data_IF_801236589249
#
_entry.id   IF_801236589249
#
_cell.length_a   1.000
_cell.length_b   1.000
_cell.length_c   1.000
_cell.angle_alpha   90.00
_cell.angle_beta   90.00
_cell.angle_gamma   90.00
#
_symmetry.space_group_name_H-M   'P 1'
#
loop_
_entity.id
_entity.type
_entity.pdbx_description
1 polymer ?
#
# COMPACT_ATOMS: atom_id res chain seq x y z
N UNK A 1 -50.93 -12.29 -3.02
CA UNK A 1 -49.85 -12.63 -3.91
C UNK A 1 -50.28 -14.15 -4.75
N UNK A 2 -50.50 -14.02 -5.91
CA UNK A 2 -50.44 -15.32 -6.51
C UNK A 2 -49.27 -16.20 -6.19
N UNK A 3 -49.75 -17.62 -6.28
CA UNK A 3 -48.30 -18.54 -5.67
C UNK A 3 -47.41 -18.25 -6.77
N UNK A 4 -47.41 -17.63 -8.13
CA UNK A 4 -46.63 -17.85 -9.39
C UNK A 4 -45.71 -16.69 -8.73
N UNK A 5 -46.10 -15.94 -8.56
CA UNK A 5 -45.47 -14.58 -7.72
C UNK A 5 -44.38 -14.73 -6.91
N UNK A 6 -45.10 -15.72 -6.19
CA UNK A 6 -44.27 -15.58 -4.77
C UNK A 6 -42.78 -16.74 -5.35
N UNK A 7 -43.25 -17.66 -6.31
CA UNK A 7 -42.14 -18.63 -6.92
C UNK A 7 -40.96 -17.84 -7.84
N UNK A 8 -41.59 -16.99 -8.35
CA UNK A 8 -40.71 -15.77 -9.54
C UNK A 8 -40.02 -15.38 -8.80
N UNK A 9 -40.39 -14.80 -7.86
CA UNK A 9 -39.66 -14.00 -6.38
C UNK A 9 -38.85 -14.79 -6.00
N UNK A 10 -39.05 -15.51 -5.15
CA UNK A 10 -38.03 -16.79 -4.81
C UNK A 10 -36.90 -16.94 -5.64
N UNK A 11 -37.63 -17.15 -7.36
CA UNK A 11 -35.83 -17.81 -8.15
C UNK A 11 -35.25 -16.71 -8.27
N UNK A 12 -36.22 -15.54 -8.48
CA UNK A 12 -34.66 -13.97 -8.30
C UNK A 12 -33.96 -13.82 -7.09
N UNK A 13 -34.73 -14.13 -6.26
CA UNK A 13 -33.78 -13.27 -4.73
C UNK A 13 -32.84 -14.70 -4.70
N UNK A 14 -33.08 -15.94 -4.81
CA UNK A 14 -31.98 -16.84 -5.16
C UNK A 14 -31.07 -16.49 -6.40
N UNK A 15 -31.33 -16.40 -7.21
CA UNK A 15 -30.64 -16.25 -8.31
C UNK A 15 -29.78 -14.86 -7.94
N UNK A 16 -30.33 -13.89 -7.59
CA UNK A 16 -29.48 -12.67 -7.05
C UNK A 16 -28.37 -12.98 -5.71
N UNK A 17 -28.76 -13.64 -4.96
CA UNK A 17 -27.96 -14.30 -4.11
C UNK A 17 -26.59 -14.95 -4.31
N UNK A 18 -27.12 -16.05 -5.33
CA UNK A 18 -25.84 -16.94 -6.11
C UNK A 18 -24.97 -16.01 -6.92
N UNK A 19 -25.70 -14.93 -7.93
CA UNK A 19 -24.96 -14.55 -8.51
C UNK A 19 -24.15 -13.36 -7.91
N UNK A 20 -24.27 -12.42 -6.67
CA UNK A 20 -23.97 -11.99 -5.42
C UNK A 20 -22.82 -12.80 -4.76
N UNK A 21 -23.30 -14.63 -4.43
CA UNK A 21 -21.89 -15.07 -4.10
C UNK A 21 -20.91 -14.93 -5.04
N UNK A 22 -21.46 -15.72 -6.02
CA UNK A 22 -20.00 -16.14 -7.25
C UNK A 22 -19.50 -14.88 -7.56
N UNK A 23 -19.86 -13.44 -7.44
CA UNK A 23 -18.95 -12.21 -7.60
C UNK A 23 -18.13 -12.08 -6.77
N UNK A 24 -18.27 -12.64 -5.47
CA UNK A 24 -17.70 -11.78 -3.92
C UNK A 24 -16.87 -12.85 -3.80
N UNK A 25 -17.16 -14.49 -3.98
CA UNK A 25 -15.97 -15.50 -4.03
C UNK A 25 -14.72 -15.25 -4.24
N UNK A 26 -13.39 -15.07 -3.60
CA UNK A 26 -12.55 -15.06 -4.25
C UNK A 26 -12.23 -16.42 -4.53
N UNK A 27 -11.70 -17.14 -5.84
CA UNK A 27 -11.35 -18.22 -6.44
C UNK A 27 -9.94 -18.84 -5.95
N UNK A 28 -9.39 -17.72 -5.38
CA UNK A 28 -8.05 -18.31 -5.04
C UNK A 28 -7.59 -18.72 -3.87
N UNK A 29 -6.49 -19.78 -3.36
CA UNK A 29 -6.42 -20.57 -2.51
C UNK A 29 -5.52 -19.84 -1.58
N UNK A 30 -5.94 -19.43 -0.15
CA UNK A 30 -5.09 -18.61 0.78
C UNK A 30 -4.05 -19.68 1.38
N UNK A 31 -2.88 -18.84 1.33
CA UNK A 31 -1.99 -19.21 2.80
C UNK A 31 -2.80 -19.83 3.91
N UNK A 32 -2.39 -21.10 4.39
CA UNK A 32 -2.85 -21.77 5.03
C UNK A 32 -1.88 -21.80 6.41
N UNK A 33 -0.41 -21.80 6.01
CA UNK A 33 0.78 -22.09 6.86
C UNK A 33 1.65 -21.37 7.21
N UNK A 34 1.94 -20.62 8.26
CA UNK A 34 3.58 -19.81 8.17
C UNK A 34 4.48 -21.03 7.54
N UNK A 35 5.39 -19.95 6.53
CA UNK A 35 7.10 -20.63 6.34
C UNK A 35 7.37 -20.80 7.96
N UNK A 36 8.53 -22.08 7.04
CA UNK A 36 9.04 -21.86 8.68
C UNK A 36 10.17 -20.97 8.37
N UNK A 37 10.69 -21.24 9.79
CA UNK A 37 12.88 -20.48 10.26
C UNK A 37 13.49 -21.40 9.73
N UNK A 38 14.02 -21.44 7.77
CA UNK A 38 14.98 -22.01 7.49
C UNK A 38 16.34 -20.90 7.82
N UNK A 39 16.04 -19.68 7.33
CA UNK A 39 16.82 -18.54 7.33
C UNK A 39 16.92 -17.04 8.45
N UNK A 40 17.42 -16.26 8.44
CA UNK A 40 17.68 -14.82 8.86
C UNK A 40 17.62 -13.89 7.84
N UNK A 41 17.34 -12.61 8.48
CA UNK A 41 17.31 -11.61 7.40
C UNK A 41 18.18 -11.47 6.84
N UNK A 42 19.30 -11.31 7.62
CA UNK A 42 21.01 -10.90 6.78
C UNK A 42 21.24 -11.96 6.12
N UNK A 43 20.82 -13.30 5.72
CA UNK A 43 21.15 -14.19 5.69
C UNK A 43 21.24 -14.39 3.45
N UNK A 44 21.69 -14.56 2.95
CA UNK A 44 21.90 -14.60 1.44
C UNK A 44 20.90 -15.29 1.02
N UNK A 45 20.74 -16.92 1.35
CA UNK A 45 18.73 -17.73 1.11
C UNK A 45 17.90 -16.54 1.27
N UNK A 46 17.84 -15.93 2.45
CA UNK A 46 16.68 -14.91 2.52
C UNK A 46 16.73 -14.10 1.66
N UNK A 47 17.60 -13.62 1.15
CA UNK A 47 17.64 -12.32 -0.12
C UNK A 47 17.32 -13.33 -1.59
N UNK A 48 17.84 -14.59 -1.55
CA UNK A 48 17.32 -15.30 -2.82
C UNK A 48 15.78 -16.00 -2.96
N UNK A 49 15.40 -16.48 -1.69
CA UNK A 49 13.83 -16.64 -1.30
C UNK A 49 13.06 -15.41 -1.17
N UNK A 50 13.05 -14.35 -1.03
CA UNK A 50 12.67 -13.15 -1.64
C UNK A 50 12.42 -12.95 -3.52
N UNK A 51 13.65 -12.94 -3.71
CA UNK A 51 13.94 -12.91 -5.23
C UNK A 51 12.86 -13.55 -5.98
N UNK A 52 13.16 -15.38 -5.60
CA UNK A 52 12.22 -15.93 -6.26
C UNK A 52 10.76 -15.67 -5.98
N UNK A 53 10.24 -15.80 -4.88
CA UNK A 53 8.91 -16.31 -4.76
C UNK A 53 8.29 -15.16 -4.67
N UNK A 54 9.02 -13.87 -5.04
CA UNK A 54 7.63 -12.60 -5.33
C UNK A 54 8.06 -12.24 -7.08
N UNK A 55 9.17 -13.18 -7.42
CA UNK A 55 9.15 -12.94 -8.55
C UNK A 55 9.82 -11.92 -9.33
N UNK A 56 10.12 -10.38 -8.81
CA UNK A 56 10.78 -9.76 -9.73
C UNK A 56 12.32 -9.52 -8.76
N UNK A 57 13.67 -9.92 -9.67
CA UNK A 57 14.72 -10.21 -8.64
C UNK A 57 15.12 -9.08 -7.94
N UNK A 58 16.39 -9.38 -7.10
CA UNK A 58 16.74 -7.99 -6.28
C UNK A 58 17.85 -7.30 -6.95
N UNK A 59 17.89 -6.09 -7.12
CA UNK A 59 18.76 -5.24 -8.58
C UNK A 59 19.38 -4.36 -7.44
N UNK A 60 21.12 -4.82 -7.59
CA UNK A 60 21.73 -3.78 -7.06
C UNK A 60 22.34 -2.36 -7.49
N UNK A 61 22.74 -1.57 -7.26
CA UNK A 61 23.03 -0.13 -7.58
C UNK A 61 21.56 1.14 -7.28
N UNK A 62 21.29 0.46 -6.64
CA UNK A 62 19.74 1.83 -6.62
C UNK A 62 20.00 3.01 -4.98
N UNK A 63 19.60 4.13 -5.35
CA UNK A 63 19.63 4.85 -4.25
C UNK A 63 18.23 5.25 -4.15
N UNK A 64 17.67 4.67 -3.34
CA UNK A 64 16.61 5.34 -2.68
C UNK A 64 16.46 5.90 -1.29
N UNK A 65 15.59 7.17 -1.47
CA UNK A 65 15.70 8.59 -0.57
C UNK A 65 14.27 8.47 -0.37
N UNK A 66 14.08 8.92 1.35
CA UNK A 66 12.71 8.65 1.86
C UNK A 66 12.98 10.85 1.98
N UNK A 67 11.65 10.95 1.33
CA UNK A 67 10.74 11.71 1.93
C UNK A 67 9.52 12.26 2.72
N UNK A 68 9.48 12.44 4.22
CA UNK A 68 8.69 13.11 4.72
C UNK A 68 7.65 14.07 4.84
N UNK A 69 6.21 13.43 4.65
CA UNK A 69 5.41 14.36 4.80
C UNK A 69 4.98 15.30 3.36
N UNK A 70 3.64 15.56 3.01
CA UNK A 70 3.66 16.53 1.84
C UNK A 70 4.32 17.51 1.26
N UNK A 71 5.17 17.85 2.45
CA UNK A 71 5.71 19.35 2.24
C UNK A 71 7.51 19.01 1.45
N UNK A 72 7.36 17.85 1.54
CA UNK A 72 8.82 17.34 0.83
C UNK A 72 8.48 16.31 -0.16
N UNK A 73 7.34 15.82 0.12
CA UNK A 73 7.44 14.46 -1.48
C UNK A 73 6.36 15.15 -2.50
N UNK A 74 5.52 16.36 -2.52
CA UNK A 74 5.21 17.29 -3.69
C UNK A 74 5.62 17.89 -4.22
N UNK A 75 6.75 18.51 -3.74
CA UNK A 75 7.44 19.92 -4.25
C UNK A 75 8.41 18.72 -5.36
N UNK A 76 9.14 17.42 -4.56
CA UNK A 76 9.74 16.52 -5.06
C UNK A 76 9.39 15.67 -6.30
N UNK A 77 7.94 15.30 -6.33
CA UNK A 77 7.18 14.77 -7.27
C UNK A 77 7.02 15.81 -8.27
N UNK A 78 6.52 16.68 -8.32
CA UNK A 78 6.20 17.95 -9.31
C UNK A 78 7.58 18.63 -10.14
N UNK A 79 8.95 18.60 -9.22
CA UNK A 79 10.00 18.83 -10.09
C UNK A 79 9.95 17.95 -10.93
N UNK A 80 10.04 16.27 -10.43
CA UNK A 80 10.52 15.43 -11.20
C UNK A 80 9.63 15.60 -12.95
N UNK A 81 8.20 15.60 -12.59
CA UNK A 81 7.45 15.99 -13.39
C UNK A 81 7.91 17.48 -14.47
N UNK A 82 8.12 18.51 -13.90
CA UNK A 82 8.75 19.68 -14.55
C UNK A 82 10.15 19.35 -15.41
N UNK A 83 10.73 18.81 -15.08
CA UNK A 83 12.02 18.17 -15.61
C UNK A 83 12.18 16.47 -16.34
N UNK A 84 10.54 15.89 -16.89
CA UNK A 84 10.91 15.32 -17.40
C UNK A 84 10.94 15.21 -19.17
N UNK A 85 11.30 14.81 -19.77
CA UNK A 85 11.88 14.83 -21.35
C UNK A 85 11.52 13.82 -22.14
N UNK A 86 10.94 12.65 -21.71
CA UNK A 86 10.54 11.15 -22.85
C UNK A 86 8.99 11.25 -22.62
N UNK A 87 8.76 10.61 -20.99
CA UNK A 87 7.59 10.27 -20.24
C UNK A 87 7.30 10.00 -18.91
N UNK A 88 6.04 9.96 -18.94
CA UNK A 88 5.81 10.14 -17.31
C UNK A 88 4.65 8.93 -17.51
N UNK A 89 4.57 8.36 -16.36
CA UNK A 89 3.72 7.06 -16.05
C UNK A 89 3.30 7.42 -14.54
N UNK A 90 1.93 7.52 -14.18
CA UNK A 90 0.93 7.84 -13.03
C UNK A 90 0.42 6.85 -12.68
N UNK A 91 0.02 6.75 -11.33
CA UNK A 91 -0.59 5.74 -11.02
C UNK A 91 -1.09 6.03 -9.62
N UNK A 92 -2.47 6.78 -8.97
CA UNK A 92 -2.76 6.75 -7.62
C UNK A 92 -4.12 6.35 -7.56
N UNK A 93 -4.56 5.91 -6.18
CA UNK A 93 -5.85 6.04 -5.42
C UNK A 93 -6.57 6.93 -5.53
N UNK A 94 -5.69 7.89 -4.52
CA UNK A 94 -6.60 9.05 -3.96
C UNK A 94 -6.08 9.97 -4.95
N UNK A 95 -7.50 11.10 -5.86
CA UNK A 95 -7.17 12.35 -6.50
C UNK A 95 -8.07 13.27 -6.72
N UNK A 96 -7.99 14.11 -5.92
CA UNK A 96 -8.89 15.05 -6.00
C UNK A 96 -8.05 16.06 -5.20
N UNK A 97 -9.29 17.53 -4.32
CA UNK A 97 -8.88 18.75 -4.01
C UNK A 97 -7.66 19.45 -5.05
N UNK A 98 -7.38 20.40 -4.68
CA UNK A 98 -6.21 21.50 -4.92
C UNK A 98 -4.69 21.11 -5.22
N UNK A 99 -4.48 19.82 -4.40
CA UNK A 99 -3.56 19.14 -5.29
C UNK A 99 -3.47 17.79 -6.01
N UNK A 100 -5.00 17.17 -6.56
CA UNK A 100 -5.28 16.77 -7.53
C UNK A 100 -4.91 17.82 -8.42
N UNK A 101 -5.56 19.03 -8.50
CA UNK A 101 -5.90 19.98 -9.58
C UNK A 101 -4.40 19.96 -10.39
N UNK A 102 -3.25 20.73 -8.83
CA UNK A 102 -1.81 20.88 -9.04
C UNK A 102 -1.28 19.66 -10.16
N UNK A 103 -1.62 18.53 -9.59
CA UNK A 103 -0.75 17.83 -10.74
C UNK A 103 -1.22 17.19 -12.48
N UNK A 104 -2.69 17.56 -12.48
CA UNK A 104 -3.63 17.71 -13.67
C UNK A 104 -2.86 18.75 -14.58
N UNK A 105 -2.42 20.00 -13.79
CA UNK A 105 -1.69 21.50 -14.47
C UNK A 105 0.09 20.94 -14.94
N UNK A 106 0.57 20.40 -13.97
CA UNK A 106 1.50 20.12 -14.68
C UNK A 106 1.83 18.86 -15.32
N UNK A 107 1.15 17.41 -15.09
CA UNK A 107 1.02 16.57 -16.03
C UNK A 107 0.71 16.98 -17.61
N UNK A 108 -0.58 17.89 -17.91
CA UNK A 108 -1.10 18.48 -19.05
C UNK A 108 0.05 19.31 -19.65
N UNK A 109 0.97 20.21 -18.58
CA UNK A 109 1.90 20.96 -19.03
C UNK A 109 2.94 19.99 -19.87
N UNK A 110 3.01 18.72 -19.33
CA UNK A 110 4.24 17.83 -19.53
C UNK A 110 3.88 17.07 -21.12
N UNK A 111 2.72 16.99 -21.20
CA UNK A 111 1.99 16.82 -22.58
C UNK A 111 1.85 17.69 -23.52
N UNK A 112 1.88 19.07 -23.12
CA UNK A 112 1.74 19.84 -23.51
C UNK A 112 3.53 20.17 -24.81
N UNK A 113 4.50 19.49 -23.69
CA UNK A 113 5.90 19.75 -23.78
C UNK A 113 6.06 18.79 -24.98
N UNK A 114 4.82 17.69 -24.86
CA UNK A 114 5.39 16.63 -26.15
C UNK A 114 5.93 15.45 -25.29
N UNK A 115 5.59 15.22 -24.55
CA UNK A 115 5.71 13.91 -23.45
C UNK A 115 4.41 12.66 -24.14
N UNK A 116 5.22 12.20 -23.73
CA UNK A 116 3.86 10.41 -23.75
C UNK A 116 3.56 10.23 -21.70
N UNK A 117 2.54 10.89 -21.49
CA UNK A 117 1.70 10.82 -20.15
C UNK A 117 0.40 10.17 -20.06
N UNK A 118 0.66 9.06 -19.63
CA UNK A 118 0.22 7.62 -19.13
C UNK A 118 -0.32 8.50 -17.48
N UNK A 119 -2.07 8.04 -17.57
CA UNK A 119 -2.52 8.42 -16.10
C UNK A 119 -3.51 7.24 -15.43
N UNK A 120 -3.43 6.95 -14.67
CA UNK A 120 -3.99 5.77 -14.09
C UNK A 120 -4.57 6.00 -12.86
N UNK A 121 -5.87 6.36 -12.79
CA UNK A 121 -7.04 6.86 -11.53
C UNK A 121 -7.52 6.05 -10.81
N UNK A 122 -8.09 5.37 -10.11
CA UNK A 122 -8.61 4.85 -9.50
C UNK A 122 -10.18 5.38 -9.44
N UNK A 123 -11.23 4.64 -10.00
CA UNK A 123 -12.13 5.40 -10.07
C UNK A 123 -12.67 5.84 -8.79
N UNK A 124 -13.30 4.97 -7.34
CA UNK A 124 -13.50 5.23 -6.13
C UNK A 124 -12.64 6.78 -5.63
N UNK A 125 -11.42 6.28 -5.30
CA UNK A 125 -10.60 7.30 -5.38
C UNK A 125 -10.50 9.02 -5.50
N UNK A 126 -10.88 8.76 -7.32
CA UNK A 126 -10.86 9.90 -7.95
C UNK A 126 -12.21 10.48 -8.46
N UNK A 127 -13.33 10.05 -8.22
CA UNK A 127 -14.95 10.17 -8.05
C UNK A 127 -15.33 11.59 -7.64
N UNK A 128 -14.75 12.08 -7.14
CA UNK A 128 -14.72 13.99 -6.21
C UNK A 128 -13.77 14.54 -7.32
N UNK A 129 -13.31 14.12 -8.17
CA UNK A 129 -12.25 14.85 -9.16
C UNK A 129 -13.33 15.65 -9.88
N UNK A 130 -13.30 17.03 -10.55
CA UNK A 130 -13.76 17.77 -10.78
C UNK A 130 -13.86 16.92 -13.00
N UNK A 131 -14.90 16.67 -14.01
CA UNK A 131 -14.99 15.86 -14.90
C UNK A 131 -14.21 16.92 -15.94
N UNK A 132 -14.52 18.35 -15.57
CA UNK A 132 -13.45 19.04 -16.58
C UNK A 132 -12.35 19.25 -16.90
N UNK A 133 -11.63 18.99 -15.70
CA UNK A 133 -10.04 19.03 -15.20
C UNK A 133 -9.76 18.05 -15.64
N UNK A 134 -10.57 16.40 -15.59
CA UNK A 134 -9.73 15.33 -16.60
C UNK A 134 -10.34 15.46 -17.64
N UNK A 135 -10.71 16.37 -18.15
CA UNK A 135 -11.35 16.57 -19.95
C UNK A 135 -9.98 17.71 -20.12
N UNK A 136 -9.55 18.68 -19.44
CA UNK A 136 -8.60 19.42 -19.87
C UNK A 136 -7.71 18.57 -19.94
N UNK A 137 -7.15 17.30 -19.15
CA UNK A 137 -5.86 17.17 -19.21
C UNK A 137 -5.91 15.95 -20.28
N UNK A 138 -6.97 15.27 -20.80
CA UNK A 138 -6.92 14.56 -22.32
C UNK A 138 -6.87 15.69 -23.33
N UNK A 139 -7.45 16.16 -23.32
CA UNK A 139 -7.55 17.69 -24.34
C UNK A 139 -5.89 17.91 -24.60
N UNK A 140 -5.46 18.20 -23.40
CA UNK A 140 -3.77 18.70 -23.22
C UNK A 140 -2.98 17.59 -23.73
N UNK A 141 -3.49 16.19 -24.61
CA UNK A 141 -2.72 15.45 -24.72
C UNK A 141 -2.30 13.84 -23.78
N UNK A 142 -3.15 13.92 -22.38
CA UNK A 142 -2.55 13.12 -21.57
C UNK A 142 -3.56 11.74 -21.92
N UNK A 143 -3.00 10.51 -21.82
CA UNK A 143 -3.28 9.36 -21.60
C UNK A 143 -3.72 8.73 -20.33
N UNK A 144 -5.14 9.55 -19.94
CA UNK A 144 -5.89 9.01 -18.73
C UNK A 144 -7.09 8.42 -18.85
N UNK A 145 -7.16 7.16 -18.14
CA UNK A 145 -7.58 6.23 -17.72
C UNK A 145 -7.85 6.14 -16.47
N UNK A 146 -9.41 5.48 -16.23
CA UNK A 146 -9.97 5.30 -15.06
C UNK A 146 -10.30 3.37 -14.31
N UNK A 147 -9.43 3.34 -13.56
CA UNK A 147 -9.16 1.99 -13.03
C UNK A 147 -10.35 1.19 -12.75
N UNK A 148 -10.77 0.15 -13.10
CA UNK A 148 -12.23 -0.28 -12.64
C UNK A 148 -13.81 0.84 -12.46
N UNK A 149 -14.01 1.15 -13.14
CA UNK A 149 -14.93 2.09 -13.34
C UNK A 149 -16.30 1.37 -12.98
N UNK A 150 -17.82 1.46 -12.60
CA UNK A 150 -18.67 0.42 -11.88
C UNK A 150 -18.92 -0.13 -13.31
N UNK A 151 -19.16 -1.79 -13.02
CA UNK A 151 -19.98 -2.07 -14.15
C UNK A 151 -21.35 -3.01 -13.48
N UNK A 152 -22.18 -3.14 -14.28
CA UNK A 152 -23.33 -4.33 -13.43
C UNK A 152 -22.99 -5.67 -13.70
N UNK A 153 -22.30 -5.81 -14.60
CA UNK A 153 -21.88 -7.00 -15.03
C UNK A 153 -20.87 -7.80 -14.37
N UNK A 154 -19.94 -6.81 -13.39
CA UNK A 154 -18.76 -7.33 -13.14
C UNK A 154 -18.46 -6.79 -11.40
N UNK A 155 -19.45 -7.24 -10.52
CA UNK A 155 -19.53 -6.74 -9.85
C UNK A 155 -18.06 -6.62 -8.90
N UNK A 156 -17.44 -8.02 -8.57
CA UNK A 156 -16.26 -8.39 -8.36
C UNK A 156 -15.24 -7.31 -8.41
N UNK A 157 -15.31 -6.52 -9.53
CA UNK A 157 -14.15 -5.64 -9.78
C UNK A 157 -14.60 -4.14 -8.98
N UNK A 158 -15.92 -3.97 -8.56
CA UNK A 158 -15.92 -2.62 -7.27
C UNK A 158 -15.60 -3.28 -6.17
N UNK A 159 -15.27 -4.02 -5.48
CA UNK A 159 -14.10 -4.68 -4.91
C UNK A 159 -12.97 -4.45 -4.91
N UNK A 160 -12.26 -4.96 -6.37
CA UNK A 160 -10.64 -4.70 -6.33
C UNK A 160 -10.28 -3.16 -6.78
N UNK A 161 -9.47 -2.70 -5.92
CA UNK A 161 -9.22 -1.43 -5.77
C UNK A 161 -7.58 -0.92 -6.33
N UNK A 162 -7.09 -0.55 -7.52
CA UNK A 162 -6.01 -0.28 -7.40
C UNK A 162 -5.98 0.79 -6.30
N UNK A 163 -4.75 0.54 -5.58
CA UNK A 163 -4.20 0.97 -4.04
C UNK A 163 -2.69 1.34 -3.97
N UNK A 164 -2.26 0.73 -5.34
CA UNK A 164 -0.18 1.96 -5.81
C UNK A 164 -0.59 3.16 -6.29
N UNK A 165 0.87 3.61 -5.65
CA UNK A 165 1.20 5.20 -5.74
C UNK A 165 1.99 4.85 -6.15
N UNK A 166 2.15 5.17 -7.90
CA UNK A 166 3.66 5.00 -8.60
C UNK A 166 3.35 6.40 -9.17
N UNK A 167 4.43 6.87 -9.67
CA UNK A 167 4.90 7.78 -10.33
C UNK A 167 6.55 7.14 -11.27
N UNK A 168 6.43 6.97 -12.39
CA UNK A 168 7.63 7.32 -12.86
C UNK A 168 7.89 7.61 -13.94
N UNK A 169 8.93 8.76 -14.08
CA UNK A 169 9.97 9.50 -14.89
C UNK A 169 10.89 9.30 -15.50
N UNK A 170 10.56 9.30 -17.04
CA UNK A 170 11.34 8.48 -17.77
C UNK A 170 12.21 7.35 -17.71
N UNK A 171 11.80 6.74 -16.94
CA UNK A 171 11.89 5.39 -16.99
C UNK A 171 13.50 5.01 -15.75
N UNK A 172 13.78 6.28 -15.31
CA UNK A 172 15.17 7.14 -14.40
C UNK A 172 14.39 7.22 -13.02
N UNK A 173 13.28 7.69 -12.84
CA UNK A 173 13.24 8.18 -11.32
C UNK A 173 11.69 7.54 -11.16
N UNK A 174 11.64 6.91 -10.03
CA UNK A 174 10.39 6.40 -9.67
C UNK A 174 9.71 6.85 -8.32
N UNK A 175 8.72 6.63 -7.68
CA UNK A 175 8.07 7.16 -6.51
C UNK A 175 7.14 5.92 -6.07
N UNK A 176 7.65 6.20 -4.47
CA UNK A 176 6.25 4.84 -3.93
C UNK A 176 5.97 5.12 -2.47
N UNK A 177 5.11 4.67 -2.00
CA UNK A 177 4.77 5.09 -1.19
C UNK A 177 3.11 5.53 -0.23
N UNK A 178 2.93 5.78 0.75
CA UNK A 178 1.09 5.74 0.67
C UNK A 178 0.82 6.65 0.84
N UNK A 179 1.53 7.91 0.11
CA UNK A 179 0.65 9.63 -0.34
C UNK A 179 -0.37 9.22 -1.53
N UNK A 180 -1.61 10.11 -1.25
CA UNK A 180 -2.58 10.18 -2.09
C UNK A 180 -2.24 11.50 -2.43
N UNK A 181 -2.74 12.06 -3.43
CA UNK A 181 -3.36 13.74 -4.13
C UNK A 181 -4.50 13.94 -3.79
N UNK A 182 -4.50 14.64 -2.17
CA UNK A 182 -5.44 15.49 -1.15
C UNK A 182 -4.46 16.28 -0.36
N UNK A 183 -5.36 17.14 -0.09
CA UNK A 183 -5.21 17.81 0.95
C UNK A 183 -4.73 17.75 2.29
N UNK A 184 -5.08 16.22 2.84
CA UNK A 184 -4.91 15.64 4.30
C UNK A 184 -3.99 15.43 4.53
N UNK A 185 -2.59 15.62 3.11
CA UNK A 185 -1.17 15.22 3.33
C UNK A 185 -0.19 16.59 3.31
N UNK A 186 -0.92 17.51 2.61
CA UNK A 186 -0.19 18.83 2.91
C UNK A 186 -1.01 20.30 4.09
N UNK A 187 -1.65 20.36 4.32
CA UNK A 187 -2.76 21.60 4.81
C UNK A 187 -3.26 20.68 5.63
N UNK A 188 -3.39 19.95 6.20
CA UNK A 188 -3.81 18.86 7.30
C UNK A 188 -5.73 19.35 6.46
N UNK A 189 -6.20 18.48 7.82
CA UNK A 189 -7.82 18.65 7.83
C UNK A 189 -8.38 18.63 9.19
N UNK A 190 -9.90 19.28 8.94
CA UNK A 190 -10.51 19.44 10.14
C UNK A 190 -9.82 20.06 11.81
N UNK A 191 -8.89 21.14 11.11
CA UNK A 191 -7.88 21.26 12.14
C UNK A 191 -7.00 20.93 12.60
N UNK A 192 -6.54 20.08 12.22
CA UNK A 192 -5.25 18.63 12.51
C UNK A 192 -4.14 18.92 11.71
N UNK A 193 -3.11 18.67 11.89
CA UNK A 193 -1.95 19.15 11.01
C UNK A 193 -1.91 18.06 10.21
N UNK A 194 -0.88 18.12 8.88
CA UNK A 194 -1.26 17.42 7.93
C UNK A 194 -0.68 15.94 8.11
N UNK A 195 -1.16 14.81 7.67
CA UNK A 195 -1.00 13.10 8.03
C UNK A 195 0.21 13.27 7.87
N UNK A 196 0.82 12.15 8.90
CA UNK A 196 2.30 11.98 9.02
C UNK A 196 2.34 10.61 8.14
N UNK A 197 3.14 11.00 6.70
CA UNK A 197 3.15 10.01 5.94
C UNK A 197 4.97 9.97 5.39
N UNK A 198 5.59 8.94 4.79
CA UNK A 198 6.84 8.55 4.40
C UNK A 198 6.48 8.10 2.69
N UNK A 199 7.23 8.52 1.88
CA UNK A 199 7.07 8.54 0.78
C UNK A 199 8.23 8.21 0.23
N UNK A 200 9.01 7.56 -0.83
CA UNK A 200 10.40 6.99 -1.28
C UNK A 200 10.26 7.49 -2.84
N UNK A 201 11.77 8.31 -3.10
CA UNK A 201 12.07 8.33 -4.39
C UNK A 201 12.89 7.34 -4.35
N UNK A 202 13.15 6.90 -5.64
CA UNK A 202 13.76 5.83 -6.52
C UNK A 202 14.92 5.99 -7.48
N UNK A 203 15.48 5.88 -7.41
CA UNK A 203 16.64 6.04 -8.96
C UNK A 203 18.08 4.64 -8.71
N UNK A 204 18.04 4.25 -10.16
CA UNK A 204 18.10 3.42 -10.19
C UNK A 204 18.12 1.89 -11.04
N UNK A 205 18.60 0.64 -11.01
CA UNK A 205 17.77 -0.48 -12.16
C UNK A 205 16.55 -0.42 -11.36
N UNK A 206 16.11 -0.36 -9.88
CA UNK A 206 14.66 -0.62 -9.24
C UNK A 206 13.55 0.04 -10.67
N UNK A 207 13.62 1.18 -10.77
CA UNK A 207 12.90 1.67 -11.29
C UNK A 207 12.01 1.19 -12.71
N UNK A 208 12.84 0.11 -13.20
CA UNK A 208 12.56 -0.67 -14.60
C UNK A 208 11.09 -1.43 -14.01
N UNK A 209 11.64 -2.03 -12.48
CA UNK A 209 10.70 -2.78 -11.48
C UNK A 209 9.40 -1.82 -11.14
N UNK A 210 9.37 -0.83 -10.98
CA UNK A 210 8.29 0.11 -11.02
C UNK A 210 7.48 0.25 -12.15
N UNK A 211 8.01 0.61 -13.74
CA UNK A 211 7.82 0.97 -15.00
C UNK A 211 6.53 -0.59 -14.88
N UNK A 212 7.46 -1.57 -14.64
CA UNK A 212 6.59 -3.16 -15.07
C UNK A 212 5.70 -2.92 -14.05
N UNK A 213 5.75 -2.96 -13.16
CA UNK A 213 4.06 -2.86 -12.17
C UNK A 213 3.15 -1.43 -12.30
N UNK A 214 3.65 -0.49 -12.90
CA UNK A 214 2.37 0.29 -13.79
C UNK A 214 1.96 -0.58 -14.79
N UNK A 215 2.91 -0.81 -15.74
CA UNK A 215 2.25 -1.50 -17.15
C UNK A 215 1.47 -2.38 -16.95
N UNK A 216 1.58 -3.35 -15.51
CA UNK A 216 0.22 -4.64 -14.95
C UNK A 216 -1.12 -3.64 -14.73
N UNK A 217 -1.00 -2.97 -14.05
CA UNK A 217 -2.45 -2.40 -14.22
C UNK A 217 -2.90 -1.61 -15.71
N UNK A 218 -1.77 -0.94 -16.16
CA UNK A 218 -2.18 -0.21 -17.18
C UNK A 218 -2.74 -1.50 -18.42
N UNK A 219 -1.78 -2.47 -18.56
CA UNK A 219 -2.55 -3.35 -19.49
C UNK A 219 -4.04 -3.93 -18.97
N UNK A 220 -4.57 -3.93 -18.04
CA UNK A 220 -5.57 -4.48 -17.12
C UNK A 220 -6.80 -3.46 -17.42
N UNK A 221 -6.32 -2.06 -17.55
CA UNK A 221 -7.22 -1.07 -17.96
C UNK A 221 -7.35 -0.56 -19.31
N UNK A 222 -6.53 -0.91 -20.24
CA UNK A 222 -6.41 -0.33 -21.80
C UNK A 222 -6.23 -1.69 -22.89
N UNK A 223 -5.50 -2.53 -22.37
CA UNK A 223 -5.36 -3.67 -23.21
C UNK A 223 -4.29 -3.45 -24.59
N UNK A 224 -3.49 -2.52 -23.64
CA UNK A 224 -1.74 -1.63 -24.05
C UNK A 224 -1.03 -1.72 -23.62
N UNK A 225 0.59 -2.53 -23.95
CA UNK A 225 1.58 -2.49 -24.03
C UNK A 225 2.43 -1.00 -23.61
N UNK A 226 2.70 -0.83 -23.02
CA UNK A 226 4.10 0.43 -22.87
C UNK A 226 4.87 0.10 -23.00
N UNK A 227 6.31 -0.19 -24.23
CA UNK A 227 7.66 -0.83 -24.04
C UNK A 227 8.38 0.03 -25.06
N UNK A 228 9.83 0.06 -25.10
CA UNK A 228 10.88 0.59 -25.77
C UNK A 228 11.75 1.33 -24.85
N UNK A 229 12.55 1.73 -24.99
CA UNK A 229 13.63 2.51 -24.84
C UNK A 229 13.31 3.63 -23.66
N UNK A 230 12.36 4.15 -24.42
CA UNK A 230 11.68 5.29 -23.86
C UNK A 230 11.01 5.10 -22.22
N UNK A 231 10.83 4.10 -21.70
CA UNK A 231 9.75 3.44 -20.61
C UNK A 231 11.15 2.64 -20.19
N UNK A 232 11.64 2.01 -20.63
CA UNK A 232 13.10 0.89 -20.40
C UNK A 232 14.21 1.55 -20.84
N UNK A 233 14.78 2.72 -19.95
CA UNK A 233 16.41 2.93 -20.47
C UNK A 233 17.51 2.18 -20.33
N UNK A 234 18.21 1.99 -20.79
CA UNK A 234 19.39 1.45 -20.21
C UNK A 234 20.44 2.49 -19.26
N UNK A 235 19.99 1.89 -18.05
CA UNK A 235 20.61 2.77 -17.37
C UNK A 235 22.28 2.13 -16.96
N UNK A 236 22.97 3.12 -17.61
CA UNK A 236 24.57 3.13 -17.48
C UNK A 236 25.76 3.08 -16.39
N UNK A 237 25.07 3.57 -15.60
CA UNK A 237 26.01 3.19 -14.21
C UNK A 237 25.09 2.86 -12.99
N UNK A 238 25.69 2.03 -11.78
CA UNK A 238 24.73 1.95 -10.75
C UNK A 238 24.75 3.56 -10.33
N UNK A 239 23.36 4.02 -9.61
CA UNK A 239 23.36 5.27 -8.92
C UNK A 239 23.64 5.63 -7.50
N UNK A 240 23.67 4.37 -7.01
CA UNK A 240 24.09 3.84 -5.25
C UNK A 240 24.23 2.70 -5.20
N UNK A 241 24.19 2.13 -4.14
CA UNK A 241 24.65 0.71 -3.06
C UNK A 241 23.65 0.18 -2.79
N UNK A 242 22.35 0.44 -2.78
CA UNK A 242 21.73 -0.07 -2.24
C UNK A 242 21.01 -1.31 -2.69
N UNK A 243 20.58 -2.55 -2.57
CA UNK A 243 19.57 -3.79 -3.45
C UNK A 243 18.22 -3.50 -3.27
N UNK A 244 17.57 -2.94 -4.26
CA UNK A 244 16.55 -3.19 -4.09
C UNK A 244 15.24 -3.93 -4.71
N UNK A 245 14.16 -4.57 -4.74
CA UNK A 245 13.38 -5.20 -5.57
C UNK A 245 11.98 -4.39 -5.47
N UNK A 246 11.29 -4.20 -6.78
CA UNK A 246 9.64 -3.42 -6.70
C UNK A 246 9.07 -4.64 -7.30
N UNK A 247 7.62 -5.07 -5.87
CA UNK A 247 7.09 -6.42 -6.77
C UNK A 247 5.54 -5.48 -6.28
N UNK A 248 4.65 -5.39 -7.69
CA UNK A 248 2.92 -5.81 -7.62
C UNK A 248 2.32 -6.84 -6.62
N UNK A 249 1.13 -6.84 -6.20
CA UNK A 249 0.29 -7.79 -6.09
C UNK A 249 -0.91 -7.46 -6.50
N UNK A 250 -1.68 -8.49 -6.83
CA UNK A 250 -2.89 -8.37 -7.22
C UNK A 250 -3.94 -9.77 -7.11
N UNK A 251 -5.30 -9.25 -7.11
CA UNK A 251 -6.14 -10.16 -6.54
C UNK A 251 -6.47 -11.68 -7.34
N UNK A 252 -5.99 -11.21 -8.09
CA UNK A 252 -5.56 -12.14 -9.76
C UNK A 252 -4.81 -12.91 -10.19
N UNK A 253 -3.73 -12.21 -9.27
CA UNK A 253 -2.44 -12.86 -9.23
C UNK A 253 -1.72 -13.95 -8.62
N UNK A 254 -2.83 -14.86 -7.76
CA UNK A 254 -2.18 -15.97 -7.66
C UNK A 254 -2.04 -16.31 -6.22
N UNK A 255 -0.97 -15.45 -5.41
CA UNK A 255 -0.01 -16.15 -4.69
C UNK A 255 0.22 -15.73 -3.62
N UNK A 256 -0.85 -14.69 -3.26
CA UNK A 256 -0.72 -13.42 -2.03
C UNK A 256 0.59 -13.00 -1.68
N UNK A 257 1.16 -12.83 -3.02
CA UNK A 257 2.91 -12.18 -2.84
C UNK A 257 2.61 -10.96 -1.88
N UNK A 258 1.78 -10.45 -1.38
CA UNK A 258 2.42 -9.34 -0.45
C UNK A 258 2.17 -9.86 0.96
N UNK A 259 1.46 -11.14 1.47
CA UNK A 259 1.33 -11.64 2.65
C UNK A 259 2.28 -12.66 3.08
N UNK A 260 2.59 -13.18 1.70
CA UNK A 260 3.90 -14.01 1.59
C UNK A 260 5.18 -13.25 2.15
N UNK A 261 5.41 -12.19 1.44
CA UNK A 261 6.30 -11.07 1.72
C UNK A 261 6.51 -11.17 3.30
N UNK A 262 5.58 -10.56 4.18
CA UNK A 262 5.22 -10.39 5.46
C UNK A 262 5.79 -11.47 6.15
N UNK A 263 5.01 -12.75 5.84
CA UNK A 263 5.32 -13.66 6.39
C UNK A 263 6.94 -14.17 6.51
N UNK A 264 7.52 -14.01 5.23
CA UNK A 264 8.78 -14.58 5.37
C UNK A 264 9.64 -13.56 6.04
N UNK A 265 9.36 -12.18 6.07
CA UNK A 265 10.11 -11.29 6.53
C UNK A 265 9.78 -11.22 8.15
N UNK A 266 8.95 -11.05 8.76
CA UNK A 266 8.30 -11.76 10.30
C UNK A 266 9.35 -13.21 10.49
N UNK A 267 9.01 -13.86 9.68
CA UNK A 267 9.75 -15.52 10.39
C UNK A 267 11.14 -15.30 10.39
N UNK A 268 11.88 -14.68 8.86
CA UNK A 268 13.09 -14.37 9.45
C UNK A 268 13.91 -13.39 10.20
N UNK A 269 13.15 -12.53 10.86
CA UNK A 269 13.40 -11.66 11.58
C UNK A 269 13.90 -12.54 12.81
N UNK A 270 15.51 -11.61 13.63
CA UNK A 270 16.37 -12.15 14.71
C UNK A 270 16.57 -10.98 15.93
N UNK A 271 16.54 -10.04 15.31
CA UNK A 271 16.69 -9.03 16.53
C UNK A 271 15.58 -8.03 17.20
N UNK A 272 14.75 -7.47 15.56
CA UNK A 272 13.93 -6.75 15.93
C UNK A 272 13.12 -6.28 14.40
N UNK A 273 11.88 -5.89 14.50
CA UNK A 273 10.73 -5.86 13.90
C UNK A 273 9.99 -4.37 14.22
N UNK A 274 10.11 -3.43 13.38
CA UNK A 274 9.49 -2.39 13.50
C UNK A 274 8.67 -2.11 12.30
N UNK A 275 7.28 -1.85 13.13
CA UNK A 275 6.32 -1.21 11.58
C UNK A 275 5.71 -0.31 12.10
N UNK A 276 5.24 0.35 10.87
CA UNK A 276 4.59 2.06 11.23
C UNK A 276 3.67 1.53 10.22
N UNK A 277 1.96 1.60 10.10
CA UNK A 277 1.27 1.14 9.42
C UNK A 277 0.04 1.62 9.56
N UNK A 278 -0.37 2.46 8.83
CA UNK A 278 -1.97 3.14 8.77
C UNK A 278 -3.27 2.47 8.82
N UNK A 279 -3.19 0.97 8.65
CA UNK A 279 -4.28 -0.36 8.57
C UNK A 279 -3.54 -0.76 9.04
N UNK A 280 -3.83 -1.46 10.64
CA UNK A 280 -3.05 -2.85 10.90
C UNK A 280 -4.45 -3.49 11.76
N UNK A 281 -4.57 -4.16 10.92
CA UNK A 281 -5.97 -5.12 11.03
C UNK A 281 -5.23 -6.56 10.15
N UNK A 282 -3.80 -6.77 11.25
CA UNK A 282 -3.55 -8.35 10.77
C UNK A 282 -4.16 -9.73 10.73
N UNK A 283 -4.09 -10.45 10.08
CA UNK A 283 -4.44 -12.13 9.67
C UNK A 283 -4.24 -13.09 10.77
N UNK A 284 -4.78 -13.75 11.02
CA UNK A 284 -4.71 -15.44 11.83
C UNK A 284 -2.97 -15.12 11.95
N UNK A 285 -2.56 -15.38 10.60
CA UNK A 285 -1.14 -15.79 10.20
C UNK A 285 -0.21 -14.37 10.54
N UNK A 286 -0.33 -13.62 10.52
CA UNK A 286 0.32 -12.56 10.62
C UNK A 286 0.78 -12.41 12.34
N UNK A 287 0.07 -12.65 13.02
CA UNK A 287 -0.61 -12.36 14.19
C UNK A 287 0.23 -13.82 14.99
N UNK A 288 0.28 -14.74 14.98
CA UNK A 288 1.08 -16.17 14.84
C UNK A 288 2.68 -15.74 14.58
N UNK A 289 2.56 -15.37 13.41
CA UNK A 289 4.11 -14.96 13.54
C UNK A 289 4.61 -13.72 13.73
N UNK A 290 4.34 -12.58 14.37
CA UNK A 290 4.54 -11.94 15.13
C UNK A 290 4.82 -12.48 16.47
N UNK A 291 3.97 -12.65 17.12
CA UNK A 291 4.10 -13.19 18.35
C UNK A 291 5.10 -14.86 18.47
N UNK A 292 5.08 -15.48 17.48
CA UNK A 292 6.68 -16.22 17.48
C UNK A 292 8.24 -15.70 17.74
N UNK A 293 7.69 -14.47 16.69
CA UNK A 293 9.06 -13.93 16.65
C UNK A 293 9.07 -13.19 18.37
N UNK A 294 8.67 -12.94 18.59
CA UNK A 294 8.20 -12.12 19.92
C UNK A 294 9.10 -13.18 20.92
N UNK A 295 7.96 -14.08 20.77
CA UNK A 295 8.69 -15.56 21.90
C UNK A 295 10.13 -16.14 21.78
N UNK A 296 10.58 -15.40 20.49
CA UNK A 296 12.27 -16.07 20.06
C UNK A 296 13.06 -14.80 21.01
N UNK A 297 12.69 -13.92 21.28
CA UNK A 297 13.45 -12.79 21.98
C UNK A 297 13.40 -11.47 21.03
N UNK A 298 12.98 -11.56 19.65
CA UNK A 298 13.18 -10.42 18.70
C UNK A 298 12.10 -9.43 19.17
N UNK A 299 12.56 -8.16 19.47
CA UNK A 299 11.67 -7.10 19.73
C UNK A 299 11.10 -6.23 18.82
N UNK A 300 9.63 -6.50 19.05
CA UNK A 300 8.50 -5.76 18.11
C UNK A 300 7.56 -4.65 18.80
N UNK A 301 7.83 -3.71 17.97
CA UNK A 301 7.25 -2.51 17.99
C UNK A 301 6.39 -2.42 16.63
N UNK A 302 5.36 -2.05 17.18
CA UNK A 302 4.00 -1.15 16.21
C UNK A 302 3.68 0.22 16.57
N UNK A 303 3.87 0.77 15.44
CA UNK A 303 3.17 2.13 15.08
C UNK A 303 2.14 2.06 14.50
N UNK A 304 0.82 2.88 15.08
CA UNK A 304 -0.89 2.86 14.35
C UNK A 304 -1.23 4.06 14.31
N UNK A 305 -2.30 4.63 13.71
CA UNK A 305 -2.80 5.68 14.26
C UNK A 305 -3.65 5.66 15.71
N UNK A 306 -3.50 6.65 16.11
CA UNK A 306 -4.09 7.12 17.40
C UNK A 306 -5.37 7.37 17.19
N UNK A 307 -6.40 8.03 18.06
CA UNK A 307 -7.90 9.00 17.60
C UNK A 307 -8.16 9.49 16.47
N UNK A 308 -6.84 10.24 15.65
CA UNK A 308 -7.56 10.90 14.66
C UNK A 308 -6.93 9.97 13.13
N UNK A 309 -8.00 9.42 12.99
CA UNK A 309 -8.02 8.27 11.79
C UNK A 309 -9.20 8.41 11.13
N UNK A 310 -9.09 8.42 9.34
CA UNK A 310 -10.27 8.21 8.84
C UNK A 310 -10.83 7.27 8.85
N UNK A 311 -10.84 6.36 9.00
CA UNK A 311 -10.93 4.68 9.52
C UNK A 311 -11.74 4.11 10.22
N UNK A 312 -12.57 4.37 11.64
CA UNK A 312 -13.51 4.24 13.03
C UNK A 312 -13.61 2.53 13.16
N UNK A 313 -14.21 2.19 12.21
CA UNK A 313 -14.16 0.58 12.01
C UNK A 313 -13.00 -0.15 11.98
N UNK A 314 -11.80 0.02 11.02
CA UNK A 314 -10.42 -0.11 11.27
C UNK A 314 -9.97 -0.03 12.32
N UNK A 315 -9.97 1.06 12.68
CA UNK A 315 -9.04 1.09 14.11
C UNK A 315 -9.89 0.47 14.83
N UNK A 316 -11.53 0.28 15.10
CA UNK A 316 -11.64 -1.19 16.44
C UNK A 316 -11.46 -2.44 16.01
N UNK A 317 -11.35 -2.89 14.74
CA UNK A 317 -11.12 -3.94 14.38
C UNK A 317 -9.18 -4.24 14.90
N UNK A 318 -8.82 -2.96 14.79
CA UNK A 318 -7.13 -3.58 15.12
C UNK A 318 -7.07 -3.72 16.71
N UNK A 319 -7.83 -2.65 17.68
CA UNK A 319 -7.77 -2.92 19.04
C UNK A 319 -8.74 -4.04 19.48
N UNK A 320 -9.27 -4.80 18.75
CA UNK A 320 -9.80 -5.99 19.27
C UNK A 320 -8.81 -7.27 19.37
N UNK A 321 -7.78 -6.99 18.25
CA UNK A 321 -6.67 -7.50 17.77
C UNK A 321 -5.05 -7.54 19.18
N UNK A 322 -5.16 -6.13 20.09
CA UNK A 322 -4.00 -6.01 20.92
C UNK A 322 -3.71 -6.60 21.35
N UNK A 323 -5.09 -7.33 22.47
CA UNK A 323 -4.90 -8.64 23.50
C UNK A 323 -4.00 -9.73 23.12
N UNK A 324 -4.35 -10.04 22.03
CA UNK A 324 -3.50 -11.31 21.78
C UNK A 324 -2.09 -10.68 21.41
N UNK A 325 -1.54 -9.69 20.92
CA UNK A 325 -0.68 -9.35 20.71
C UNK A 325 0.67 -8.71 21.81
N UNK A 326 -0.53 -7.79 23.00
CA UNK A 326 0.39 -7.37 23.83
C UNK A 326 0.67 -8.67 25.22
N UNK A 327 -0.16 -9.36 25.18
CA UNK A 327 0.12 -10.72 25.89
C UNK A 327 1.52 -11.40 25.67
N UNK A 328 1.64 -11.59 23.95
CA UNK A 328 3.27 -11.25 23.23
C UNK A 328 4.47 -10.82 23.50
N UNK A 329 4.00 -10.04 24.56
CA UNK A 329 5.17 -8.72 24.78
C UNK A 329 5.36 -7.63 23.62
N UNK A 330 4.56 -7.90 23.02
CA UNK A 330 4.73 -6.68 21.61
C UNK A 330 4.24 -5.19 21.84
N UNK A 331 5.05 -4.46 21.60
CA UNK A 331 4.67 -3.12 22.08
C UNK A 331 4.00 -2.51 21.16
N UNK A 332 2.68 -1.66 21.40
CA UNK A 332 2.20 -1.12 20.39
C UNK A 332 1.80 0.29 20.87
N UNK A 333 1.62 0.97 20.07
CA UNK A 333 1.91 2.64 20.37
C UNK A 333 0.73 2.93 19.51
N UNK A 334 0.17 4.14 19.77
CA UNK A 334 -0.90 4.89 18.87
C UNK A 334 -0.42 6.49 18.89
N UNK A 335 0.42 6.92 17.73
CA UNK A 335 0.27 8.33 17.40
C UNK A 335 -0.81 9.13 17.58
N UNK A 336 -0.40 9.91 17.96
CA UNK A 336 -1.38 11.24 18.17
C UNK A 336 -1.54 12.65 18.09
N UNK A 337 -0.49 13.09 17.20
CA UNK A 337 -0.60 14.42 16.74
C UNK A 337 -1.95 14.34 15.55
N UNK A 338 -1.95 13.53 14.43
CA UNK A 338 -2.48 13.52 13.65
C UNK A 338 -2.87 12.05 12.85
N UNK A 339 -3.26 12.13 11.93
CA UNK A 339 -3.51 10.14 11.38
C UNK A 339 -2.08 9.94 10.44
N UNK A 340 -1.66 8.76 11.36
CA UNK A 340 -0.14 8.24 10.89
C UNK A 340 -0.83 7.42 10.03
N UNK A 341 0.05 7.87 8.50
CA UNK A 341 -0.76 6.83 7.19
C UNK A 341 0.53 5.87 6.32
N UNK A 342 1.60 6.16 7.22
CA UNK A 342 3.12 5.47 6.74
C UNK A 342 2.91 3.82 6.90
N UNK A 343 3.32 3.77 5.43
CA UNK A 343 3.65 2.04 5.41
C UNK A 343 4.60 1.05 5.13
N UNK A 344 5.27 1.32 6.48
CA UNK A 344 6.95 0.47 6.79
C UNK A 344 7.20 -0.57 7.33
N UNK A 345 7.54 -1.44 6.88
CA UNK A 345 8.14 -2.47 7.76
C UNK A 345 9.89 -2.58 8.14
N UNK A 346 10.55 -2.81 8.60
CA UNK A 346 11.85 -3.05 9.28
C UNK A 346 12.56 -3.99 10.15
N UNK A 347 13.06 -4.56 9.40
CA UNK A 347 13.35 -6.10 9.97
C UNK A 347 14.95 -6.43 10.32
N UNK A 348 15.29 -6.36 11.28
CA UNK A 348 16.95 -6.23 11.90
C UNK A 348 17.60 -5.19 11.47
N UNK A 349 16.94 -3.72 11.49
CA UNK A 349 17.80 -2.85 10.86
C UNK A 349 18.46 -3.35 9.65
N UNK A 350 18.46 -3.91 8.89
CA UNK A 350 19.42 -4.47 7.43
C UNK A 350 18.44 -4.80 5.96
N UNK A 351 17.18 -4.51 6.53
CA UNK A 351 15.75 -5.32 5.27
C UNK A 351 14.70 -3.94 5.67
N UNK A 352 14.45 -3.20 5.03
CA UNK A 352 12.92 -2.53 4.32
C UNK A 352 11.42 -3.13 3.87
N UNK A 353 10.56 -2.87 3.98
CA UNK A 353 9.31 -2.88 3.32
C UNK A 353 9.03 -1.69 3.14
N UNK A 354 8.84 -0.93 1.76
CA UNK A 354 7.76 0.21 1.93
C UNK A 354 7.11 0.23 0.49
N UNK A 355 5.51 0.84 0.53
CA UNK A 355 4.89 1.22 -0.02
C UNK A 355 3.59 1.32 0.30
N UNK A 356 2.82 0.65 -0.67
CA UNK A 356 1.07 0.76 -0.53
C UNK A 356 0.67 0.48 0.24
N UNK A 357 1.32 -0.93 0.89
CA UNK A 357 0.32 -2.06 1.53
C UNK A 357 0.12 -1.93 3.16
N UNK A 358 -1.19 -2.06 3.57
CA UNK A 358 -1.10 -1.95 4.86
C UNK A 358 -1.22 -3.29 5.38
N UNK A 359 -1.07 -3.71 6.81
CA UNK A 359 -1.63 -5.10 7.57
C UNK A 359 -2.78 -5.64 7.45
N UNK A 360 -3.54 -5.56 6.48
CA UNK A 360 -5.19 -5.93 6.20
C UNK A 360 -5.36 -7.09 5.29
N UNK A 361 -6.47 -7.52 5.41
CA UNK A 361 -6.89 -8.60 4.52
C UNK A 361 -6.90 -7.87 3.01
N UNK A 362 -7.32 -6.84 2.83
CA UNK A 362 -8.07 -5.55 1.93
C UNK A 362 -6.46 -5.96 1.14
N UNK A 363 -5.41 -5.05 1.75
CA UNK A 363 -3.87 -5.35 0.85
C UNK A 363 -3.42 -6.51 0.78
N UNK A 364 -3.66 -7.74 1.20
CA UNK A 364 -3.41 -8.88 1.68
C UNK A 364 -4.44 -9.42 -0.07
N UNK A 365 -5.12 -9.49 0.03
CA UNK A 365 -6.14 -10.24 -1.34
C UNK A 365 -7.20 -9.33 -2.09
N UNK A 366 -7.50 -8.24 -1.87
CA UNK A 366 -8.86 -7.61 -2.46
C UNK A 366 -7.86 -6.49 -3.76
N UNK A 367 -6.76 -5.55 -3.08
CA UNK A 367 -5.78 -4.72 -3.89
C UNK A 367 -4.99 -5.08 -4.76
N UNK A 368 -4.73 -4.26 -6.07
CA UNK A 368 -4.01 -4.12 -6.64
C UNK A 368 -2.74 -3.64 -5.60
N UNK A 369 -1.70 -3.95 -5.34
CA UNK A 369 -0.54 -3.16 -4.33
C UNK A 369 0.65 -2.99 -4.98
N UNK A 370 1.58 -2.50 -4.58
CA UNK A 370 3.08 -2.06 -4.83
C UNK A 370 4.06 -1.75 -3.32
N UNK A 371 4.93 -2.43 -3.25
CA UNK A 371 6.22 -2.63 -2.22
C UNK A 371 7.69 -2.70 -3.05
N UNK A 372 8.12 -1.90 -2.47
CA UNK A 372 9.63 -1.60 -2.51
C UNK A 372 10.42 -2.16 -1.58
N UNK A 373 11.18 -3.10 -1.60
CA UNK A 373 12.05 -4.23 -0.91
C UNK A 373 13.10 -3.68 -1.02
N UNK A 374 14.41 -3.23 -0.04
CA UNK A 374 15.20 -2.30 0.13
C UNK A 374 16.15 -3.44 1.34
N UNK A 375 17.59 -3.98 0.94
CA UNK A 375 18.63 -4.25 1.64
C UNK A 375 19.70 -3.00 1.43
N UNK A 376 19.70 -2.34 3.05
CA UNK A 376 20.64 -1.18 3.22
C UNK A 376 20.02 -0.77 4.66
N UNK A 377 21.46 -1.13 5.15
CA UNK A 377 21.18 -0.69 6.40
C UNK A 377 21.11 1.38 7.22
N UNK A 378 21.38 1.69 6.24
CA UNK A 378 21.55 2.73 6.27
C UNK A 378 20.22 3.58 6.28
N UNK A 379 19.63 2.72 5.19
CA UNK A 379 17.70 3.63 4.75
C UNK A 379 17.10 2.95 6.09
N UNK A 380 17.16 1.63 6.32
CA UNK A 380 16.50 0.93 8.14
C UNK A 380 17.01 1.69 8.95
N UNK A 381 18.13 1.95 9.20
CA UNK A 381 17.91 2.72 10.35
C UNK A 381 17.46 4.40 10.23
N UNK A 382 17.73 4.94 9.14
CA UNK A 382 17.16 5.83 9.00
C UNK A 382 15.47 5.91 9.42
N UNK A 383 14.66 5.10 8.81
CA UNK A 383 13.57 4.29 9.17
C UNK A 383 13.05 4.22 10.10
N UNK A 384 14.27 3.30 11.46
CA UNK A 384 13.78 2.86 12.56
C UNK A 384 13.90 4.84 13.53
N UNK A 385 14.72 5.88 13.06
CA UNK A 385 14.71 7.21 13.40
C UNK A 385 13.48 7.95 13.53
N UNK A 386 13.08 7.65 12.16
CA UNK A 386 11.76 8.13 11.94
C UNK A 386 10.44 7.63 12.88
N UNK A 387 10.38 6.09 13.15
CA UNK A 387 9.30 5.65 13.73
C UNK A 387 9.69 5.91 15.48
N UNK A 388 11.33 6.09 15.55
CA UNK A 388 11.16 6.49 17.26
C UNK A 388 10.76 8.02 17.55
N UNK A 389 11.07 9.07 16.54
CA UNK A 389 10.68 9.92 16.50
C UNK A 389 8.81 10.34 16.68
N UNK A 390 8.27 9.54 16.12
CA UNK A 390 6.77 9.47 15.86
C UNK A 390 6.18 8.60 17.72
N UNK A 391 7.11 7.62 17.78
CA UNK A 391 6.65 6.72 18.84
C UNK A 391 7.23 7.85 20.31
N UNK A 392 7.83 8.71 20.21
CA UNK A 392 7.74 9.86 21.47
C UNK A 392 6.80 10.97 21.26
N UNK A 393 6.04 10.73 20.27
CA UNK A 393 4.81 11.54 20.36
C UNK A 393 3.45 10.20 20.37
N UNK A 394 3.59 9.33 20.63
CA UNK A 394 2.59 7.85 20.51
C UNK A 394 2.46 7.77 22.12
N UNK A 395 1.37 7.49 22.03
CA UNK A 395 0.51 6.31 23.35
C UNK A 395 0.76 4.96 23.62
N UNK A 396 1.61 4.53 24.44
CA UNK A 396 1.89 3.00 24.22
C UNK A 396 0.83 2.94 24.88
N UNK A 397 -0.45 1.57 24.60
CA UNK A 397 -0.82 0.61 24.88
C UNK A 397 -0.12 -0.45 25.73
N UNK A 398 -1.30 -0.50 27.09
CA UNK A 398 -1.13 -1.28 27.83
C UNK A 398 -1.81 -2.14 28.28
N UNK A 399 -1.44 -3.71 28.23
CA UNK A 399 -2.51 -4.94 28.75
C UNK A 399 -3.15 -4.82 29.67
N UNK A 400 -2.91 -4.14 30.70
CA UNK A 400 -3.92 -4.02 31.83
C UNK A 400 -5.17 -2.97 31.51
N UNK A 401 -4.80 -1.69 30.74
CA UNK A 401 -5.74 -0.88 30.67
C UNK A 401 -6.10 -1.41 29.52
N UNK A 402 -5.69 -2.01 28.60
CA UNK A 402 -6.83 -2.93 27.26
C UNK A 402 -7.92 -3.56 27.95
N UNK A 403 -7.17 -4.51 29.01
CA UNK A 403 -8.51 -5.48 29.55
C UNK A 403 -9.76 -4.68 30.19
N UNK A 404 -9.17 -3.44 30.93
CA UNK A 404 -10.29 -2.90 31.53
C UNK A 404 -10.73 -1.60 30.96
N UNK A 405 -11.05 -1.75 29.43
CA UNK A 405 -11.88 -1.02 28.65
C UNK A 405 -13.12 -1.03 28.48
N UNK A 406 -13.88 0.10 28.45
CA UNK A 406 -15.53 0.24 28.57
C UNK A 406 -16.02 -0.89 27.93
N UNK A 407 -17.24 -1.40 28.29
CA UNK A 407 -18.02 -2.71 28.07
C UNK A 407 -18.22 -2.48 26.27
N UNK A 408 -18.85 -1.27 26.22
CA UNK A 408 -19.38 -1.28 25.06
C UNK A 408 -18.19 -1.18 23.72
N UNK A 409 -17.35 -0.12 24.11
CA UNK A 409 -16.19 -0.24 23.24
C UNK A 409 -15.76 -2.01 22.61
N UNK A 410 -15.56 -3.03 23.68
CA UNK A 410 -15.73 -4.47 23.24
C UNK A 410 -16.51 -4.88 22.27
N UNK A 411 -17.36 -4.80 22.66
CA UNK A 411 -18.70 -4.63 21.85
C UNK A 411 -18.39 -4.32 19.98
N UNK A 412 -17.89 -2.95 19.80
CA UNK A 412 -17.68 -2.49 18.70
C UNK A 412 -16.77 -2.76 18.31
N UNK A 413 -15.66 -3.82 19.24
CA UNK A 413 -14.21 -4.32 18.30
C UNK A 413 -14.82 -5.43 17.67
N UNK A 414 -15.39 -6.44 18.66
CA UNK A 414 -15.97 -7.55 18.60
C UNK A 414 -16.09 -7.33 16.63
N UNK A 415 -18.06 -6.36 16.63
CA UNK A 415 -18.65 -6.15 15.60
C UNK A 415 -17.69 -5.94 14.48
N UNK A 416 -16.83 -5.11 14.50
CA UNK A 416 -15.87 -4.97 13.74
C UNK A 416 -15.00 -5.83 12.83
N UNK A 417 -14.57 -6.69 13.87
CA UNK A 417 -13.84 -7.90 13.65
C UNK A 417 -14.63 -9.09 12.70
N UNK A 418 -15.83 -8.47 12.70
CA UNK A 418 -16.74 -9.83 11.84
C UNK A 418 -16.36 -9.18 10.32
N UNK A 419 -16.21 -7.94 10.27
CA UNK A 419 -15.77 -6.91 8.88
C UNK A 419 -14.34 -7.44 8.44
N UNK A 420 -13.58 -8.05 9.07
CA UNK A 420 -12.18 -7.65 9.11
C UNK A 420 -11.96 -8.09 7.59
N UNK A 421 -12.31 -9.05 6.87
CA UNK A 421 -12.39 -9.66 5.46
C UNK A 421 -12.26 -8.56 4.38
N UNK A 422 -12.86 -7.81 4.74
CA UNK A 422 -13.34 -6.96 4.01
C UNK A 422 -12.59 -5.06 4.49
N UNK A 423 -11.86 -5.04 5.32
CA UNK A 423 -11.11 -3.67 5.93
C UNK A 423 -9.67 -3.89 6.05
#
# INVERSE_FOLDING_TARGET
MSVVAIVLTTLFVTAFVLWIGANLATTEKRLLYRPRRLYTSGDADFRRALGILLGPPLLAGNKITPLVNGEQIYPAMINAIRTAHTNITFETFVFRDAIGATFVDELSNAARRGLQVHILLDWLGSRSMDDSMLSAARTAGCDLQIYHPPSWYHLGRLNNRTHRKLLVVDGKIGFTGGVGMGVEWCDGCNGLPPWRETHFKAEGPVVAQMQAVFIDNWIKATGRVLHGAEYFPKLSATTGDMEAQMFGSSPVGGSESMHLMVLLALTAAKTSIDIANAYFVPDKLTVEALCSAARRGVRVRILVPGRHTDARLGRWAAQGLYGALLKCGIQIFEYQPTMMHSKVLVIDGVWSSVGSSNFDDRSFRLNDEANLNVFSEELARGQIQLIDADIKQSRLMVLHKWRHRKFGRRINERLALLLRSQL
#
